data_IF_563505943158
#
_entry.id   IF_563505943158
#
_cell.length_a   1.000
_cell.length_b   1.000
_cell.length_c   1.000
_cell.angle_alpha   90.00
_cell.angle_beta   90.00
_cell.angle_gamma   90.00
#
_symmetry.space_group_name_H-M   'P 1'
#
loop_
_entity.id
_entity.type
_entity.pdbx_description
1 polymer ?
#
# COMPACT_ATOMS: atom_id res chain seq x y z
N UNK A 1 23.21 -5.29 4.26
CA UNK A 1 21.74 -4.66 4.60
C UNK A 1 20.71 -4.82 4.98
N UNK A 2 20.66 -6.43 5.17
CA UNK A 2 19.31 -6.49 5.13
C UNK A 2 18.38 -7.17 6.42
N UNK A 3 19.03 -7.06 7.55
CA UNK A 3 18.58 -7.60 8.96
C UNK A 3 17.52 -6.28 9.29
N UNK A 4 17.93 -5.20 9.07
CA UNK A 4 17.54 -3.78 10.20
C UNK A 4 16.27 -3.49 9.02
N UNK A 5 16.32 -3.65 7.79
CA UNK A 5 15.13 -2.79 7.17
C UNK A 5 14.08 -3.86 7.10
N UNK A 6 14.45 -5.85 7.36
CA UNK A 6 13.52 -6.87 7.41
C UNK A 6 12.72 -6.80 9.17
N UNK A 7 13.45 -6.41 9.75
CA UNK A 7 12.50 -6.40 11.40
C UNK A 7 11.78 -5.22 11.33
N UNK A 8 12.12 -3.73 10.83
CA UNK A 8 11.28 -2.64 10.97
C UNK A 8 9.91 -3.24 10.04
N UNK A 9 10.00 -3.73 8.83
CA UNK A 9 9.15 -4.55 8.12
C UNK A 9 7.82 -5.53 8.74
N UNK A 10 8.62 -6.35 9.45
CA UNK A 10 7.79 -7.33 10.44
C UNK A 10 7.62 -6.43 11.98
N UNK A 11 8.23 -5.68 12.47
CA UNK A 11 7.20 -4.55 13.38
C UNK A 11 5.68 -3.89 12.72
N UNK A 12 6.38 -3.33 11.72
CA UNK A 12 4.52 -2.83 11.15
C UNK A 12 3.86 -3.95 10.99
N UNK A 13 4.02 -4.85 10.54
CA UNK A 13 3.24 -6.28 9.99
C UNK A 13 2.69 -7.02 11.45
N UNK A 14 3.45 -6.67 12.39
CA UNK A 14 3.27 -7.46 13.53
C UNK A 14 2.13 -6.29 14.39
N UNK A 15 2.70 -5.33 14.56
CA UNK A 15 2.17 -4.41 15.53
C UNK A 15 1.62 -3.21 14.90
N UNK A 16 1.59 -2.80 13.51
CA UNK A 16 0.67 -1.50 13.03
C UNK A 16 -0.31 -1.62 12.61
N UNK A 17 -1.00 -0.41 12.54
CA UNK A 17 -2.45 -0.60 11.66
C UNK A 17 -2.19 -1.24 10.18
N UNK A 18 -3.60 -1.54 9.91
CA UNK A 18 -4.06 -2.07 8.46
C UNK A 18 -5.32 -1.35 7.99
N UNK A 19 -5.06 -1.01 6.81
CA UNK A 19 -6.21 -0.42 5.99
C UNK A 19 -6.38 -0.71 4.76
N UNK A 20 -7.48 -1.42 4.56
CA UNK A 20 -7.77 -2.38 3.05
C UNK A 20 -8.87 -1.54 2.04
N UNK A 21 -8.19 -1.52 0.90
CA UNK A 21 -9.42 -0.76 -0.42
C UNK A 21 -9.40 -1.56 -1.21
N UNK A 22 -10.46 -1.92 -1.96
CA UNK A 22 -11.26 -3.09 -2.99
C UNK A 22 -11.82 -2.26 -4.06
N UNK A 23 -11.43 -2.61 -5.18
CA UNK A 23 -12.31 -2.10 -6.26
C UNK A 23 -11.22 -2.30 -7.88
N UNK A 24 -11.52 -1.23 -8.73
CA UNK A 24 -11.13 -1.01 -9.66
C UNK A 24 -9.78 -0.22 -9.47
N UNK A 25 -8.91 -0.09 -10.05
CA UNK A 25 -7.36 0.70 -9.90
C UNK A 25 -7.39 2.20 -9.35
N UNK A 26 -8.12 2.83 -10.27
CA UNK A 26 -8.51 4.07 -9.96
C UNK A 26 -9.52 4.60 -9.06
N UNK A 27 -10.05 3.72 -8.52
CA UNK A 27 -10.54 3.98 -7.39
C UNK A 27 -9.92 3.44 -6.15
N UNK A 28 -8.96 2.98 -5.93
CA UNK A 28 -8.19 2.57 -4.63
C UNK A 28 -7.56 3.84 -4.85
N UNK A 29 -6.62 4.39 -5.89
CA UNK A 29 -6.13 5.37 -5.95
C UNK A 29 -6.61 6.68 -5.17
N UNK A 30 -8.20 6.47 -5.50
CA UNK A 30 -8.48 7.92 -5.00
C UNK A 30 -8.86 7.69 -3.73
N UNK A 31 -9.13 6.45 -2.91
CA UNK A 31 -9.54 5.85 -1.43
C UNK A 31 -8.19 6.03 -0.98
N UNK A 32 -6.81 5.71 -1.46
CA UNK A 32 -5.76 6.03 -0.91
C UNK A 32 -5.39 7.11 -0.22
N UNK A 33 -5.69 7.93 -1.41
CA UNK A 33 -5.20 9.74 -1.52
C UNK A 33 -5.86 10.32 -0.70
N UNK A 34 -7.32 10.24 -0.73
CA UNK A 34 -8.08 10.76 0.72
C UNK A 34 -7.81 9.89 1.89
N UNK A 35 -7.39 8.58 2.51
CA UNK A 35 -7.08 8.44 3.37
C UNK A 35 -5.49 8.86 4.34
N UNK A 36 -4.98 8.98 3.49
CA UNK A 36 -3.03 9.52 3.38
C UNK A 36 -3.40 10.86 3.92
N UNK A 37 -4.21 11.86 3.27
CA UNK A 37 -4.47 13.01 3.30
C UNK A 37 -4.59 13.41 5.05
N UNK A 38 -5.88 12.79 5.78
CA UNK A 38 -6.57 12.85 6.88
C UNK A 38 -5.57 12.23 7.69
N UNK A 39 -4.41 11.89 7.86
CA UNK A 39 -3.28 10.88 9.03
C UNK A 39 -2.30 11.79 8.78
N UNK A 40 -1.79 11.41 10.06
CA UNK A 40 -0.61 11.92 10.45
C UNK A 40 0.07 10.34 10.84
N UNK A 41 1.20 9.89 10.21
CA UNK A 41 1.85 8.78 9.76
C UNK A 41 2.88 8.83 9.97
N UNK A 42 4.10 7.67 10.50
CA UNK A 42 5.36 7.49 10.35
C UNK A 42 5.56 7.60 8.99
N UNK A 43 6.95 7.64 8.67
CA UNK A 43 7.45 7.87 7.40
C UNK A 43 7.70 6.35 6.32
N UNK A 44 7.41 5.42 7.07
CA UNK A 44 7.40 3.85 6.46
C UNK A 44 6.18 3.26 6.81
N UNK A 45 5.85 2.76 5.53
CA UNK A 45 4.57 2.15 5.06
C UNK A 45 5.09 0.89 4.60
N UNK A 46 3.92 0.13 4.19
CA UNK A 46 4.00 -1.31 3.61
C UNK A 46 2.96 -1.74 2.48
N UNK A 47 2.85 -1.60 1.54
CA UNK A 47 2.16 -1.77 0.78
C UNK A 47 1.90 -3.28 0.25
N UNK A 48 0.76 -4.14 0.85
CA UNK A 48 0.40 -5.26 -0.15
C UNK A 48 -0.75 -5.09 -1.06
N UNK A 49 -0.30 -5.59 -2.76
CA UNK A 49 -1.49 -5.76 -3.72
C UNK A 49 -1.88 -7.27 -3.84
N UNK A 50 -3.08 -7.33 -3.94
CA UNK A 50 -3.23 -8.59 -5.22
C UNK A 50 -4.27 -8.33 -5.83
N UNK A 51 -4.05 -8.45 -6.81
CA UNK A 51 -4.93 -8.74 -8.15
C UNK A 51 -5.55 -9.98 -8.74
N UNK A 52 -6.40 -9.84 -9.06
CA UNK A 52 -7.59 -10.72 -10.27
C UNK A 52 -6.31 -11.92 -11.30
N UNK A 53 -6.36 -12.99 -11.12
CA UNK A 53 -5.10 -13.82 -12.19
C UNK A 53 -5.31 -13.47 -13.94
N UNK A 54 -6.75 -12.70 -13.36
CA UNK A 54 -7.00 -11.84 -15.48
C UNK A 54 -6.57 -10.48 -15.53
N UNK A 55 -5.68 -10.27 -14.28
CA UNK A 55 -5.35 -8.54 -14.32
C UNK A 55 -4.12 -9.07 -14.08
N UNK A 56 -3.30 -8.31 -15.03
CA UNK A 56 -1.74 -7.87 -14.64
C UNK A 56 -1.17 -6.06 -13.91
N UNK A 57 -0.52 -6.03 -12.68
CA UNK A 57 -0.04 -5.09 -12.29
C UNK A 57 1.32 -4.68 -13.57
N UNK A 58 1.02 -3.31 -13.87
CA UNK A 58 2.12 -2.87 -15.26
C UNK A 58 3.21 -2.14 -14.09
N UNK A 59 4.21 -1.71 -14.44
CA UNK A 59 5.01 -0.91 -13.61
C UNK A 59 4.16 0.67 -14.01
N UNK A 60 3.65 0.70 -15.01
CA UNK A 60 3.30 2.18 -14.54
C UNK A 60 1.98 2.29 -13.69
N UNK A 61 1.76 1.06 -13.51
CA UNK A 61 0.68 1.03 -12.39
C UNK A 61 1.31 1.35 -10.72
N UNK A 62 2.02 0.87 -10.31
CA UNK A 62 3.26 0.99 -9.46
C UNK A 62 3.88 2.37 -9.60
N UNK A 63 4.22 2.92 -10.30
CA UNK A 63 4.61 4.21 -10.40
C UNK A 63 3.39 5.19 -10.24
N UNK A 64 2.65 4.85 -10.54
CA UNK A 64 1.53 5.86 -10.13
C UNK A 64 0.81 5.46 -8.57
N UNK A 65 1.44 4.80 -8.20
CA UNK A 65 0.79 4.41 -6.74
C UNK A 65 1.90 5.13 -5.99
N UNK A 66 3.26 4.32 -6.53
CA UNK A 66 4.29 5.29 -5.09
C UNK A 66 3.89 6.85 -5.47
N UNK A 67 3.48 7.06 -6.75
CA UNK A 67 3.70 8.84 -6.78
C UNK A 67 2.68 9.69 -6.05
N UNK A 68 1.63 8.41 -5.97
CA UNK A 68 0.08 9.00 -4.97
C UNK A 68 0.45 9.38 -3.94
N UNK A 69 1.30 8.00 -3.46
CA UNK A 69 1.67 8.23 -1.51
C UNK A 69 2.50 9.09 -1.55
N UNK A 70 3.49 9.06 -1.98
CA UNK A 70 4.83 10.67 -2.04
C UNK A 70 4.07 11.45 -2.02
N UNK A 71 3.18 12.13 -2.89
CA UNK A 71 3.03 13.51 -3.02
C UNK A 71 1.83 13.59 -1.48
N UNK A 72 1.07 12.49 -1.40
CA UNK A 72 0.21 12.83 -0.06
C UNK A 72 0.94 13.00 1.18
N UNK A 73 2.29 12.09 1.26
CA UNK A 73 3.27 11.77 2.27
C UNK A 73 4.04 13.45 2.31
N UNK A 74 4.06 13.96 1.32
CA UNK A 74 5.08 15.06 1.52
C UNK A 74 6.58 14.41 0.97
N UNK A 75 6.74 14.11 0.09
CA UNK A 75 7.93 12.89 -0.53
C UNK A 75 9.03 12.62 0.86
N UNK A 76 8.11 11.98 2.23
CA UNK A 76 8.91 11.25 2.97
C UNK A 76 8.67 9.99 3.37
N UNK A 77 7.55 9.91 2.41
CA UNK A 77 7.73 8.17 2.17
C UNK A 77 8.55 6.91 2.00
N UNK A 78 8.70 6.46 2.88
CA UNK A 78 9.49 4.95 2.61
C UNK A 78 8.69 3.97 2.37
N UNK A 79 8.14 3.25 1.35
CA UNK A 79 7.44 2.89 0.89
C UNK A 79 8.43 1.05 0.57
N UNK A 80 7.48 0.04 1.47
CA UNK A 80 8.16 -1.20 1.04
C UNK A 80 6.86 -1.92 0.28
N UNK A 81 6.80 -2.31 -1.11
CA UNK A 81 5.91 -3.08 -1.94
C UNK A 81 5.86 -4.50 -1.73
N UNK A 82 4.48 -5.13 -1.63
CA UNK A 82 4.70 -6.50 -1.89
C UNK A 82 3.32 -6.71 -2.95
N UNK A 83 3.84 -7.44 -3.87
CA UNK A 83 2.56 -8.28 -5.09
C UNK A 83 2.36 -8.98 -5.09
N UNK A 84 1.43 -9.89 -4.44
CA UNK A 84 0.97 -10.92 -4.76
C UNK A 84 0.11 -11.43 -5.71
N UNK A 85 0.18 -12.16 -6.64
CA UNK A 85 -0.59 -13.12 -7.56
C UNK A 85 -1.45 -14.14 -7.09
N UNK A 86 -3.23 -13.56 -6.65
CA UNK A 86 -3.49 -14.83 -5.80
C UNK A 86 -5.09 -14.97 -6.83
N UNK A 87 -5.75 -15.62 -6.41
CA UNK A 87 -7.28 -15.73 -6.95
C UNK A 87 -8.11 -14.69 -5.80
N UNK A 88 -8.11 -13.89 -6.24
CA UNK A 88 -9.44 -12.94 -5.08
C UNK A 88 -10.72 -13.66 -5.64
N UNK A 89 -11.46 -13.81 -4.43
CA UNK A 89 -12.64 -14.41 -4.49
C UNK A 89 -13.74 -13.29 -4.42
N UNK A 90 -14.61 -13.07 -5.25
CA UNK A 90 -15.71 -12.18 -5.22
C UNK A 90 -15.52 -11.09 -5.67
N UNK A 91 -15.56 -10.45 -7.27
CA UNK A 91 -16.22 -9.07 -7.28
C UNK A 91 -15.29 -7.67 -7.23
N UNK A 92 -14.01 -8.09 -7.37
CA UNK A 92 -13.28 -7.12 -7.07
C UNK A 92 -11.75 -7.27 -8.28
N UNK A 93 -11.73 -6.30 -8.94
CA UNK A 93 -10.07 -6.61 -10.08
C UNK A 93 -9.02 -6.29 -8.80
N UNK A 94 -9.24 -5.74 -8.19
CA UNK A 94 -7.99 -5.17 -7.18
C UNK A 94 -8.25 -5.36 -5.23
N UNK A 95 -7.47 -5.65 -4.74
CA UNK A 95 -7.02 -5.45 -3.09
C UNK A 95 -5.82 -4.71 -2.71
N UNK A 96 -5.57 -3.73 -2.30
CA UNK A 96 -4.48 -2.79 -1.71
C UNK A 96 -4.44 -3.14 0.13
N UNK A 97 -3.64 -3.48 0.90
CA UNK A 97 -3.40 -3.37 2.46
C UNK A 97 -2.61 -2.62 1.85
N UNK A 98 -2.43 -1.86 2.97
CA UNK A 98 -1.94 -0.71 3.45
C UNK A 98 -1.44 -0.71 5.32
N UNK A 99 -0.33 -0.94 5.52
CA UNK A 99 0.20 -1.17 6.39
C UNK A 99 1.40 -0.24 7.33
N UNK A 100 0.65 0.47 8.34
CA UNK A 100 1.23 1.77 8.73
C UNK A 100 1.47 2.22 10.57
N UNK A 101 2.17 2.60 10.49
CA UNK A 101 2.06 3.47 12.26
C UNK A 101 1.99 4.72 12.40
N UNK A 102 1.15 5.33 13.59
CA UNK A 102 0.92 6.66 13.34
C UNK A 102 1.62 7.48 14.15
N UNK A 103 2.09 8.71 14.08
CA UNK A 103 3.05 9.67 14.65
C UNK A 103 2.15 9.60 15.90
N UNK A 104 2.92 9.86 17.11
CA UNK A 104 2.93 10.35 18.61
C UNK A 104 2.42 11.59 18.87
#
# INVERSE_FOLDING_TARGET
MKEGEDKIEKHILENGLKETFRGGFEQIINEISSFLNDKSFQEKIILKIRCDQSKEITMDDIGLLNDTIQKEMLNKASIVMHIEEHDITENYDYELSLYYLKEN
#
